data_IF_601137859685
#
_entry.id   IF_601137859685
#
_cell.length_a   1.000
_cell.length_b   1.000
_cell.length_c   1.000
_cell.angle_alpha   90.00
_cell.angle_beta   90.00
_cell.angle_gamma   90.00
#
_symmetry.space_group_name_H-M   'P 1'
#
loop_
_entity.id
_entity.type
_entity.pdbx_description
1 polymer ?
#
# COMPACT_ATOMS: atom_id res chain seq x y z
N UNK A 1 -17.57 -12.93 39.80
CA UNK A 1 -18.17 -12.18 38.04
C UNK A 1 -17.54 -13.37 37.20
N UNK A 2 -18.92 -13.80 36.65
CA UNK A 2 -18.41 -15.14 35.65
C UNK A 2 -18.31 -14.94 34.20
N UNK A 3 -17.15 -15.24 33.81
CA UNK A 3 -16.97 -15.45 32.03
C UNK A 3 -17.68 -16.06 31.66
N UNK A 4 -18.18 -15.58 30.36
CA UNK A 4 -19.09 -16.64 29.38
C UNK A 4 -18.77 -16.53 28.41
N UNK A 5 -18.27 -17.85 28.08
CA UNK A 5 -17.63 -18.59 27.26
C UNK A 5 -18.52 -18.86 26.24
N UNK A 6 -17.85 -18.29 24.60
CA UNK A 6 -19.23 -18.65 23.54
C UNK A 6 -19.11 -19.66 23.24
N UNK A 7 -19.24 -21.10 22.80
CA UNK A 7 -19.06 -21.83 21.89
C UNK A 7 -19.72 -22.06 20.59
N UNK A 8 -18.62 -21.66 19.56
CA UNK A 8 -18.66 -21.55 17.96
C UNK A 8 -19.23 -23.26 17.91
N UNK A 9 -20.49 -24.01 17.48
CA UNK A 9 -20.94 -24.94 17.07
C UNK A 9 -20.95 -25.09 15.39
N UNK A 10 -20.00 -25.63 14.76
CA UNK A 10 -19.92 -25.72 13.45
C UNK A 10 -20.77 -26.62 12.53
N UNK A 11 -22.02 -26.17 11.97
CA UNK A 11 -22.57 -26.97 11.17
C UNK A 11 -21.79 -27.55 9.99
N UNK A 12 -21.36 -29.02 10.11
CA UNK A 12 -21.40 -29.44 8.43
C UNK A 12 -22.58 -30.16 8.06
N UNK A 13 -22.71 -29.73 6.82
CA UNK A 13 -24.12 -30.14 6.08
C UNK A 13 -23.32 -31.19 4.91
N UNK A 14 -23.69 -32.06 5.18
CA UNK A 14 -23.22 -33.40 4.45
C UNK A 14 -24.49 -33.26 3.14
N UNK A 15 -24.03 -33.16 2.17
CA UNK A 15 -24.61 -33.02 0.63
C UNK A 15 -24.65 -34.90 0.26
N UNK A 16 -25.14 -35.40 0.28
CA UNK A 16 -25.44 -36.67 -0.48
C UNK A 16 -26.05 -36.86 -1.39
N UNK A 17 -24.99 -37.02 -2.75
CA UNK A 17 -25.07 -37.20 -4.03
C UNK A 17 -25.86 -38.54 -4.64
N UNK A 18 -27.18 -38.59 -4.74
CA UNK A 18 -27.75 -39.80 -4.99
C UNK A 18 -27.31 -40.02 -6.66
N UNK A 19 -26.54 -40.98 -6.77
CA UNK A 19 -26.03 -41.75 -8.53
C UNK A 19 -27.32 -42.41 -8.85
N UNK A 20 -28.36 -41.92 -9.41
CA UNK A 20 -29.15 -42.84 -10.38
C UNK A 20 -28.61 -43.17 -11.65
N UNK A 21 -27.93 -44.73 -11.85
CA UNK A 21 -27.77 -45.01 -12.81
C UNK A 21 -29.22 -45.58 -13.97
N UNK A 22 -29.14 -45.49 -15.02
CA UNK A 22 -30.10 -45.94 -15.62
C UNK A 22 -29.56 -46.50 -17.21
N UNK A 23 -29.24 -47.23 -17.18
CA UNK A 23 -28.84 -47.81 -18.69
C UNK A 23 -29.54 -47.45 -20.21
N UNK A 24 -29.31 -46.47 -20.70
CA UNK A 24 -29.62 -45.86 -21.88
C UNK A 24 -29.30 -47.08 -23.41
N UNK A 25 -30.10 -47.47 -23.62
CA UNK A 25 -29.82 -48.43 -25.24
C UNK A 25 -29.34 -47.00 -26.35
N UNK A 26 -27.73 -47.65 -26.79
CA UNK A 26 -27.42 -46.94 -27.60
C UNK A 26 -28.37 -47.39 -29.21
N UNK A 27 -29.10 -46.48 -29.64
CA UNK A 27 -29.53 -46.63 -30.63
C UNK A 27 -28.53 -45.68 -31.88
N UNK A 28 -28.02 -46.64 -32.91
CA UNK A 28 -27.04 -46.12 -33.59
C UNK A 28 -27.43 -45.48 -35.34
N UNK A 29 -27.92 -44.05 -35.34
CA UNK A 29 -28.20 -43.06 -35.94
C UNK A 29 -27.12 -42.88 -36.84
N UNK A 30 -26.86 -43.52 -38.50
CA UNK A 30 -25.71 -42.79 -39.00
C UNK A 30 -26.47 -41.08 -39.25
N UNK A 31 -25.94 -40.44 -39.00
CA UNK A 31 -25.79 -38.91 -39.34
C UNK A 31 -24.72 -38.40 -40.14
N UNK A 32 -24.83 -37.94 -41.73
CA UNK A 32 -24.11 -37.51 -42.64
C UNK A 32 -23.24 -36.50 -42.07
N UNK A 33 -21.94 -36.40 -42.15
CA UNK A 33 -21.27 -35.60 -41.87
C UNK A 33 -21.53 -34.00 -42.75
N UNK A 34 -22.12 -33.55 -42.12
CA UNK A 34 -21.98 -31.89 -42.76
C UNK A 34 -21.27 -31.09 -41.86
N UNK A 35 -19.33 -31.08 -42.72
CA UNK A 35 -18.30 -30.67 -41.72
C UNK A 35 -18.84 -28.77 -41.75
N UNK A 36 -19.71 -28.29 -40.63
CA UNK A 36 -20.16 -27.12 -40.40
C UNK A 36 -18.83 -26.42 -39.87
N UNK A 37 -17.75 -26.07 -40.37
CA UNK A 37 -16.68 -25.34 -39.90
C UNK A 37 -17.23 -24.66 -38.97
N UNK A 38 -17.31 -24.70 -37.22
CA UNK A 38 -17.63 -23.38 -36.86
C UNK A 38 -16.41 -22.76 -36.78
N UNK A 39 -16.29 -21.65 -37.04
CA UNK A 39 -15.44 -20.49 -37.32
C UNK A 39 -15.40 -19.68 -35.60
N UNK A 40 -14.61 -20.27 -35.18
CA UNK A 40 -14.31 -19.61 -33.57
C UNK A 40 -13.88 -18.36 -33.65
N UNK A 41 -15.18 -17.60 -33.37
CA UNK A 41 -14.41 -16.07 -34.06
C UNK A 41 -14.21 -15.53 -32.48
N UNK A 42 -12.83 -15.93 -32.78
CA UNK A 42 -11.93 -15.33 -31.05
C UNK A 42 -12.02 -13.76 -30.92
N UNK A 43 -12.46 -13.50 -29.84
CA UNK A 43 -13.11 -12.90 -29.04
C UNK A 43 -12.74 -11.77 -28.35
N UNK A 44 -13.29 -10.57 -28.53
CA UNK A 44 -11.96 -9.45 -28.29
C UNK A 44 -11.83 -9.85 -26.55
N UNK A 45 -10.55 -9.42 -26.71
CA UNK A 45 -10.02 -9.46 -24.88
C UNK A 45 -9.01 -8.55 -25.03
N UNK A 46 -8.67 -8.06 -23.23
CA UNK A 46 -7.78 -7.12 -22.90
C UNK A 46 -7.39 -7.96 -21.92
N UNK A 47 -5.76 -7.79 -21.76
CA UNK A 47 -4.84 -7.53 -20.27
C UNK A 47 -3.85 -6.18 -20.04
N UNK A 48 -3.96 -6.57 -18.45
CA UNK A 48 -3.21 -5.45 -18.43
C UNK A 48 -1.77 -6.34 -17.55
N UNK A 49 -0.82 -5.52 -18.10
CA UNK A 49 0.60 -5.91 -17.46
C UNK A 49 0.88 -6.37 -16.32
N UNK A 50 -0.28 -6.14 -15.37
CA UNK A 50 0.26 -5.80 -13.59
C UNK A 50 -1.29 -5.88 -12.81
N UNK A 51 -1.90 -7.29 -12.54
CA UNK A 51 -3.36 -7.50 -11.83
C UNK A 51 -3.45 -6.19 -10.67
N UNK A 52 -2.21 -6.05 -9.21
CA UNK A 52 -1.95 -5.06 -8.59
C UNK A 52 -0.61 -4.78 -8.48
N UNK A 53 -0.88 -3.61 -7.22
CA UNK A 53 0.73 -2.64 -7.43
C UNK A 53 0.70 -2.19 -6.32
N UNK A 54 1.25 -2.15 -5.22
CA UNK A 54 1.92 -1.55 -3.83
C UNK A 54 2.48 -0.61 -3.82
N UNK A 55 2.14 0.86 -3.87
CA UNK A 55 3.15 1.96 -4.18
C UNK A 55 3.29 3.21 -2.46
N UNK A 56 3.88 3.76 -2.60
CA UNK A 56 3.98 4.79 -1.48
C UNK A 56 2.99 5.96 -2.29
N UNK A 57 2.87 6.83 -1.52
CA UNK A 57 2.27 8.42 -2.06
C UNK A 57 3.69 9.09 -2.66
N UNK A 58 2.54 9.44 -3.88
CA UNK A 58 3.31 10.47 -5.01
C UNK A 58 3.91 9.75 -5.77
N UNK A 59 3.70 8.29 -5.93
CA UNK A 59 4.76 7.26 -6.79
C UNK A 59 3.69 7.04 -7.47
N UNK A 60 5.04 6.41 -9.00
CA UNK A 60 4.07 6.22 -10.18
C UNK A 60 3.57 5.35 -10.54
N UNK A 61 2.98 4.66 -11.18
CA UNK A 61 2.80 3.06 -11.64
C UNK A 61 2.35 3.59 -13.34
N UNK A 62 3.17 2.57 -14.04
CA UNK A 62 3.02 2.79 -15.86
C UNK A 62 2.17 1.42 -15.73
N UNK A 63 0.81 1.52 -16.12
CA UNK A 63 0.16 -0.03 -16.27
C UNK A 63 -0.13 -0.07 -18.12
N UNK A 64 -0.29 -0.99 -18.86
CA UNK A 64 -0.07 -1.27 -20.30
C UNK A 64 -1.23 -2.53 -20.87
N UNK A 65 -1.96 -1.88 -21.74
CA UNK A 65 -2.94 -2.68 -21.60
C UNK A 65 -2.49 -3.18 -23.18
N UNK A 66 -2.87 -4.53 -23.30
CA UNK A 66 -2.44 -5.38 -24.54
C UNK A 66 -4.09 -5.75 -24.71
N UNK A 67 -4.56 -5.68 -25.94
CA UNK A 67 -5.51 -5.21 -27.09
C UNK A 67 -5.52 -6.61 -27.84
N UNK A 68 -6.10 -7.83 -27.91
CA UNK A 68 -6.48 -8.51 -28.44
C UNK A 68 -8.05 -8.71 -29.65
N UNK A 69 -7.54 -9.25 -30.69
CA UNK A 69 -8.99 -9.59 -31.37
C UNK A 69 -10.29 -8.44 -31.32
N UNK A 70 -10.04 -7.23 -31.57
CA UNK A 70 -10.61 -5.89 -31.58
C UNK A 70 -10.83 -4.96 -32.34
N UNK A 71 -11.40 -4.57 -32.88
CA UNK A 71 -11.78 -3.72 -33.96
C UNK A 71 -10.99 -2.21 -33.31
N UNK A 72 -11.59 -1.52 -31.82
CA UNK A 72 -11.06 -0.83 -31.20
C UNK A 72 -9.45 -1.21 -30.94
N UNK A 73 -8.67 -0.01 -30.96
CA UNK A 73 -7.22 -0.47 -30.07
C UNK A 73 -7.81 0.63 -28.67
N UNK A 74 -8.37 1.78 -29.12
CA UNK A 74 -8.44 3.00 -27.51
C UNK A 74 -8.77 2.35 -26.57
N UNK A 75 -8.43 2.83 -25.61
CA UNK A 75 -8.44 2.16 -23.98
C UNK A 75 -9.20 3.16 -23.24
N UNK A 76 -9.68 2.95 -22.92
CA UNK A 76 -10.49 4.26 -22.19
C UNK A 76 -10.07 3.74 -20.28
N UNK A 77 -9.34 4.34 -19.42
CA UNK A 77 -9.38 4.18 -17.84
C UNK A 77 -9.69 5.25 -17.46
N UNK A 78 -10.44 4.23 -16.10
CA UNK A 78 -11.25 4.85 -14.84
C UNK A 78 -10.94 4.65 -13.62
N UNK A 79 -10.25 5.09 -13.07
CA UNK A 79 -9.97 4.95 -11.07
C UNK A 79 -11.42 4.98 -10.39
N UNK A 80 -11.61 3.53 -9.34
CA UNK A 80 -12.65 4.01 -8.48
C UNK A 80 -12.71 4.56 -7.51
N UNK A 81 -11.47 5.23 -7.42
CA UNK A 81 -11.04 6.38 -6.05
C UNK A 81 -10.47 6.84 -6.49
N UNK A 82 -10.61 8.76 -7.43
CA UNK A 82 -9.51 9.27 -8.00
C UNK A 82 -8.78 9.95 -6.71
N UNK A 83 -9.67 10.13 -5.26
CA UNK A 83 -8.79 10.80 -4.24
C UNK A 83 -7.73 9.35 -3.87
N UNK A 84 -7.61 8.43 -3.91
CA UNK A 84 -6.19 7.32 -3.40
C UNK A 84 -5.40 7.79 -4.47
N UNK A 85 -6.11 7.48 -5.93
CA UNK A 85 -4.95 7.16 -6.96
C UNK A 85 -5.65 7.51 -8.41
N UNK A 86 -5.64 8.41 -9.13
CA UNK A 86 -5.63 8.25 -10.14
C UNK A 86 -5.17 7.84 -11.46
N UNK A 87 -5.78 8.04 -12.90
CA UNK A 87 -4.81 7.63 -13.76
C UNK A 87 -5.11 8.59 -15.02
N UNK A 88 -4.25 8.39 -16.00
CA UNK A 88 -4.67 9.27 -17.19
C UNK A 88 -4.67 8.16 -18.11
N UNK A 89 -4.85 8.93 -19.67
CA UNK A 89 -5.45 8.28 -21.15
C UNK A 89 -3.98 7.08 -21.58
N UNK A 90 -3.10 7.38 -20.91
CA UNK A 90 -1.69 6.90 -21.07
C UNK A 90 -1.85 5.77 -20.19
N UNK A 91 -2.47 5.68 -19.47
CA UNK A 91 -1.95 4.11 -18.37
C UNK A 91 -1.39 4.84 -17.33
N UNK A 92 -0.94 5.78 -16.70
CA UNK A 92 0.13 6.42 -16.00
C UNK A 92 -0.80 6.75 -14.62
N UNK A 93 -0.35 5.80 -13.51
CA UNK A 93 -0.92 5.82 -12.35
C UNK A 93 -0.15 6.51 -11.38
N UNK A 94 -1.13 7.59 -10.51
CA UNK A 94 -0.23 8.56 -9.70
C UNK A 94 -1.05 8.24 -8.06
N UNK A 95 -0.29 7.68 -6.96
CA UNK A 95 -0.76 7.49 -5.73
C UNK A 95 -0.62 8.61 -5.06
N UNK A 96 -2.19 9.34 -4.27
CA UNK A 96 -3.17 10.38 -4.03
C UNK A 96 -2.41 10.26 -2.41
N UNK A 97 -3.57 9.36 -2.08
CA UNK A 97 -3.59 9.56 -0.51
C UNK A 97 -3.84 7.33 -0.06
N UNK A 98 -3.27 7.41 1.44
CA UNK A 98 -3.54 5.67 1.67
C UNK A 98 -4.57 5.25 1.32
N UNK A 99 -4.52 3.80 0.80
CA UNK A 99 -6.08 3.05 0.76
C UNK A 99 -5.92 2.16 -0.38
N UNK A 100 -7.16 1.67 -1.14
CA UNK A 100 -7.19 0.60 -2.52
C UNK A 100 -7.86 1.87 -3.30
N UNK A 101 -7.14 1.49 -4.79
CA UNK A 101 -8.02 2.03 -5.34
C UNK A 101 -8.00 1.12 -6.69
N UNK A 102 -9.51 0.27 -7.46
CA UNK A 102 -9.43 -0.17 -8.49
C UNK A 102 -8.99 0.60 -10.06
N UNK A 103 -8.26 0.05 -10.99
CA UNK A 103 -7.91 0.95 -12.32
C UNK A 103 -8.63 0.24 -13.19
N UNK A 104 -9.43 -0.07 -13.92
CA UNK A 104 -9.82 -0.10 -15.00
C UNK A 104 -9.35 0.05 -16.36
N UNK A 105 -9.29 -0.79 -17.03
CA UNK A 105 -8.79 -0.65 -18.46
C UNK A 105 -10.10 -0.94 -19.49
N UNK A 106 -10.83 -0.40 -20.20
CA UNK A 106 -11.66 -0.75 -20.80
C UNK A 106 -11.94 -0.43 -22.59
N UNK A 107 -11.55 -1.53 -23.37
CA UNK A 107 -11.95 -1.31 -24.87
C UNK A 107 -12.58 -0.44 -24.87
N UNK A 108 -12.52 1.19 -26.16
CA UNK A 108 -13.70 1.82 -26.09
C UNK A 108 -14.56 1.31 -27.28
N UNK A 109 -15.96 1.51 -26.76
CA UNK A 109 -17.33 0.78 -27.47
C UNK A 109 -17.56 -0.32 -27.40
N UNK A 110 -16.89 -0.95 -26.78
CA UNK A 110 -17.58 -2.55 -26.07
C UNK A 110 -17.25 -2.99 -24.67
N UNK A 111 -17.90 -3.20 -24.20
CA UNK A 111 -18.24 -3.54 -22.61
C UNK A 111 -16.70 -5.03 -21.91
N UNK A 112 -16.09 -5.33 -23.32
CA UNK A 112 -14.88 -5.55 -22.36
C UNK A 112 -13.68 -5.22 -21.66
N UNK A 113 -13.29 -5.45 -20.56
CA UNK A 113 -12.64 -4.65 -19.87
C UNK A 113 -11.58 -4.99 -18.50
N UNK A 114 -10.32 -4.68 -18.28
CA UNK A 114 -9.40 -5.36 -17.36
C UNK A 114 -9.30 -4.35 -16.02
N UNK A 115 -8.72 -5.54 -15.03
CA UNK A 115 -8.65 -4.09 -13.74
C UNK A 115 -7.13 -4.58 -13.16
N UNK A 116 -6.65 -3.31 -12.45
CA UNK A 116 -5.46 -3.30 -11.61
C UNK A 116 -5.69 -3.24 -10.78
N UNK A 117 -5.48 -3.51 -9.33
CA UNK A 117 -5.49 -3.23 -7.95
C UNK A 117 -4.04 -2.54 -7.57
N UNK A 118 -4.41 -1.28 -7.27
CA UNK A 118 -3.40 -0.17 -6.56
C UNK A 118 -3.79 0.09 -5.42
N UNK A 119 -2.95 -0.54 -4.28
CA UNK A 119 -2.93 -0.11 -3.05
C UNK A 119 -1.55 0.64 -2.61
N UNK A 120 -2.43 2.01 -2.03
CA UNK A 120 -1.39 3.17 -1.45
C UNK A 120 -1.04 2.85 -0.35
N UNK A 121 -0.08 2.80 0.32
CA UNK A 121 1.05 2.53 1.44
C UNK A 121 0.04 4.09 2.41
N UNK A 122 0.44 3.66 4.38
CA UNK A 122 -0.08 4.71 4.69
C UNK A 122 1.20 5.44 5.05
N UNK A 123 3.03 5.02 4.55
CA UNK A 123 3.69 5.75 5.07
C UNK A 123 4.47 6.58 3.36
N UNK A 124 5.41 7.08 3.97
CA UNK A 124 6.60 7.11 2.79
C UNK A 124 7.90 6.71 3.30
N UNK A 125 8.82 5.88 2.17
CA UNK A 125 10.08 5.38 2.77
C UNK A 125 10.98 6.85 2.56
N UNK A 126 11.96 7.57 3.37
CA UNK A 126 12.99 8.35 3.42
C UNK A 126 14.25 8.04 3.91
N UNK A 127 15.36 8.38 3.50
CA UNK A 127 16.44 7.83 3.54
C UNK A 127 17.15 9.13 4.56
N UNK A 128 17.34 8.92 5.77
CA UNK A 128 17.59 10.48 6.11
C UNK A 128 19.29 10.12 7.28
N UNK A 129 19.64 11.01 7.49
CA UNK A 129 20.94 11.13 8.31
C UNK A 129 19.77 11.19 9.91
N UNK A 130 20.69 10.04 10.72
CA UNK A 130 20.27 10.06 12.02
C UNK A 130 21.40 10.28 13.62
N UNK A 131 21.01 10.89 14.61
CA UNK A 131 22.09 11.59 15.61
C UNK A 131 21.61 11.44 16.59
N UNK A 132 21.81 11.51 17.79
CA UNK A 132 21.24 11.32 19.04
C UNK A 132 21.56 12.39 20.33
N UNK A 133 20.78 12.77 20.51
CA UNK A 133 20.31 13.82 21.58
C UNK A 133 20.03 13.30 22.99
N UNK A 134 20.11 13.86 24.03
CA UNK A 134 19.84 14.29 25.80
C UNK A 134 19.12 15.35 25.70
N UNK A 135 18.65 15.81 27.43
CA UNK A 135 18.03 16.76 27.61
C UNK A 135 19.20 17.58 28.59
N UNK A 136 20.24 17.36 28.29
CA UNK A 136 21.34 17.50 29.53
C UNK A 136 22.13 19.14 28.58
N UNK A 137 22.58 19.82 29.15
CA UNK A 137 23.60 21.02 28.80
C UNK A 137 24.90 20.77 27.65
N UNK A 138 25.15 19.74 27.34
CA UNK A 138 25.90 19.58 26.15
C UNK A 138 24.97 19.07 24.94
N UNK A 139 24.24 18.57 24.83
CA UNK A 139 23.18 18.50 23.69
C UNK A 139 22.29 19.55 23.68
N UNK A 140 21.47 20.06 25.05
CA UNK A 140 20.38 21.35 24.42
C UNK A 140 20.67 22.57 24.60
N UNK A 141 21.48 22.47 24.98
CA UNK A 141 22.57 24.40 25.72
C UNK A 141 21.32 24.91 26.35
N UNK A 142 21.23 26.20 26.48
CA UNK A 142 20.12 26.89 27.32
C UNK A 142 18.80 25.80 27.17
N UNK A 143 18.55 25.16 26.19
CA UNK A 143 16.87 24.50 26.60
C UNK A 143 16.94 23.33 27.22
N UNK A 144 18.65 23.15 28.06
CA UNK A 144 18.34 21.51 28.97
C UNK A 144 17.46 21.70 30.19
N UNK A 145 17.00 20.66 30.30
CA UNK A 145 15.67 20.80 31.31
C UNK A 145 14.31 21.11 30.61
N UNK A 146 14.04 21.36 29.20
CA UNK A 146 12.99 22.12 28.74
C UNK A 146 12.12 21.21 28.16
N UNK A 147 11.08 21.61 28.04
CA UNK A 147 9.79 20.91 27.27
C UNK A 147 10.41 20.76 25.72
N UNK A 148 9.46 19.61 24.94
CA UNK A 148 9.90 19.34 23.77
C UNK A 148 9.56 20.79 22.26
N UNK A 149 9.48 21.39 21.72
CA UNK A 149 8.63 21.78 21.03
C UNK A 149 7.29 21.58 20.89
N UNK A 150 6.71 20.72 21.05
CA UNK A 150 5.47 20.38 21.32
C UNK A 150 4.76 20.09 22.39
N UNK A 151 5.55 20.61 23.73
CA UNK A 151 5.15 21.10 24.94
C UNK A 151 4.92 19.44 25.54
N UNK A 152 5.82 18.88 25.22
CA UNK A 152 6.11 17.60 25.60
C UNK A 152 7.25 17.20 26.64
N UNK A 153 7.02 16.42 27.15
CA UNK A 153 8.77 16.03 28.32
C UNK A 153 9.19 14.79 27.30
N UNK A 154 10.56 15.21 26.77
CA UNK A 154 11.37 14.33 25.99
C UNK A 154 11.58 12.67 26.88
N UNK A 155 11.10 11.87 25.75
CA UNK A 155 11.19 10.49 26.68
C UNK A 155 11.58 9.49 25.43
N UNK A 156 13.03 8.39 25.87
CA UNK A 156 13.26 7.55 25.33
C UNK A 156 12.44 6.43 24.70
N UNK A 157 13.16 5.96 23.48
CA UNK A 157 12.14 5.07 22.39
C UNK A 157 10.62 5.89 22.19
N UNK A 158 10.53 7.22 21.93
CA UNK A 158 8.83 8.15 21.59
C UNK A 158 9.70 9.37 21.16
N UNK A 159 10.64 10.27 21.72
CA UNK A 159 10.92 11.39 20.61
C UNK A 159 11.87 11.74 19.97
N UNK A 160 11.82 12.42 18.86
CA UNK A 160 12.46 12.54 17.92
C UNK A 160 12.58 14.00 17.35
N UNK A 161 13.69 14.89 17.17
CA UNK A 161 13.43 15.81 16.87
C UNK A 161 13.79 16.21 15.43
N UNK A 162 13.00 16.56 14.60
CA UNK A 162 12.70 17.02 13.00
C UNK A 162 12.88 18.17 12.44
N UNK A 163 12.66 18.40 11.49
CA UNK A 163 12.42 19.79 10.42
C UNK A 163 10.70 19.51 10.51
N UNK A 164 9.85 20.38 10.99
CA UNK A 164 8.90 20.40 11.05
C UNK A 164 8.18 20.84 9.64
N UNK A 165 8.84 21.43 9.07
CA UNK A 165 8.90 21.45 7.35
C UNK A 165 8.81 20.54 6.77
N UNK A 166 9.31 19.52 6.85
CA UNK A 166 9.19 17.88 6.04
C UNK A 166 8.82 16.92 6.72
N UNK A 167 8.91 16.85 8.63
CA UNK A 167 7.72 16.11 9.10
C UNK A 167 7.23 16.47 10.22
N UNK A 168 5.94 16.67 9.79
CA UNK A 168 5.07 17.85 11.14
C UNK A 168 5.19 16.88 12.12
N UNK A 169 5.41 17.64 13.01
CA UNK A 169 4.81 17.33 14.85
C UNK A 169 3.70 16.69 14.99
N UNK A 170 4.02 15.79 15.83
CA UNK A 170 3.04 14.61 15.90
C UNK A 170 2.90 13.60 15.34
N UNK A 171 3.63 13.65 13.99
CA UNK A 171 3.93 12.69 13.17
C UNK A 171 4.71 11.38 13.81
N UNK A 172 3.97 10.04 13.30
CA UNK A 172 4.73 8.55 13.62
C UNK A 172 5.59 8.40 12.76
N UNK A 173 6.98 8.19 13.49
CA UNK A 173 8.21 7.79 12.29
C UNK A 173 8.43 6.22 12.64
N UNK A 174 8.90 5.48 12.12
CA UNK A 174 9.75 3.87 12.15
C UNK A 174 11.11 3.92 12.12
N UNK A 175 11.67 4.10 12.89
CA UNK A 175 13.38 3.88 12.88
C UNK A 175 13.60 2.52 13.49
N UNK A 176 14.06 1.49 12.73
CA UNK A 176 14.49 0.00 12.26
C UNK A 176 13.19 -0.68 13.14
N UNK A 177 12.68 -0.99 14.51
CA UNK A 177 11.72 -1.80 14.80
C UNK A 177 10.80 -1.04 15.56
N UNK A 178 11.49 0.48 16.23
CA UNK A 178 10.34 1.57 17.02
C UNK A 178 9.76 2.54 16.66
N UNK A 179 8.48 2.65 16.59
CA UNK A 179 8.02 3.97 16.35
C UNK A 179 8.28 5.09 16.90
N UNK A 180 8.61 6.16 16.67
CA UNK A 180 8.56 7.09 17.36
C UNK A 180 7.87 7.96 17.04
N UNK A 181 8.17 9.41 17.90
CA UNK A 181 6.45 10.40 17.28
C UNK A 181 7.30 11.82 17.22
N UNK A 182 7.36 12.48 16.04
CA UNK A 182 8.48 13.91 15.87
C UNK A 182 7.90 14.88 17.12
N UNK A 183 8.36 15.37 17.98
CA UNK A 183 7.85 16.11 19.10
C UNK A 183 8.45 17.57 19.14
N UNK A 184 9.74 17.18 18.70
CA UNK A 184 10.93 18.20 18.69
C UNK A 184 11.56 18.68 17.61
N UNK A 185 12.73 19.90 17.77
CA UNK A 185 12.78 20.72 17.16
C UNK A 185 14.96 20.80 17.49
N UNK A 186 15.19 21.04 16.19
CA UNK A 186 16.63 21.67 16.58
C UNK A 186 16.90 22.64 15.86
N UNK A 187 17.79 23.78 15.83
CA UNK A 187 18.41 24.45 14.74
C UNK A 187 19.50 23.71 13.69
N UNK A 188 20.18 22.55 13.86
CA UNK A 188 20.87 21.88 13.39
C UNK A 188 19.92 21.12 12.64
N UNK A 189 18.81 20.68 12.79
CA UNK A 189 17.81 19.30 12.28
C UNK A 189 17.12 20.50 11.65
N UNK A 190 17.84 20.38 10.33
CA UNK A 190 16.86 20.50 9.11
C UNK A 190 17.09 19.30 7.75
N UNK A 191 16.45 19.72 7.30
CA UNK A 191 15.51 18.81 5.53
C UNK A 191 15.73 17.16 6.48
N UNK A 192 16.70 16.45 5.60
CA UNK A 192 16.51 14.93 6.43
C UNK A 192 17.34 14.32 7.50
N UNK A 193 16.93 15.14 8.32
CA UNK A 193 17.78 15.29 9.29
C UNK A 193 16.92 14.45 10.58
N UNK A 194 16.97 13.80 11.81
CA UNK A 194 16.44 13.26 12.58
C UNK A 194 17.25 13.06 13.87
N UNK A 195 16.83 13.63 14.75
CA UNK A 195 17.38 13.06 16.29
C UNK A 195 16.94 12.42 17.15
N UNK A 196 17.69 11.26 17.38
CA UNK A 196 16.89 10.95 18.61
C UNK A 196 17.07 10.65 19.77
N UNK A 197 16.29 11.03 20.79
CA UNK A 197 16.03 11.64 22.11
C UNK A 197 16.72 10.20 22.48
N UNK A 198 17.27 10.29 23.73
CA UNK A 198 18.21 9.32 24.54
C UNK A 198 17.80 10.25 26.25
N UNK A 199 17.86 9.39 27.42
CA UNK A 199 17.85 9.63 28.74
C UNK A 199 19.12 9.78 29.08
N UNK A 200 20.35 9.44 28.62
CA UNK A 200 21.64 9.91 28.77
C UNK A 200 22.42 10.34 27.51
N UNK A 201 23.18 11.04 28.25
CA UNK A 201 24.59 11.51 27.28
C UNK A 201 25.34 10.68 26.44
N UNK A 202 25.58 9.35 27.78
CA UNK A 202 26.50 8.75 26.85
C UNK A 202 25.58 7.40 25.72
N UNK A 203 24.03 7.35 26.34
CA UNK A 203 23.29 6.43 24.86
C UNK A 203 23.27 7.71 23.45
N UNK A 204 23.30 9.02 23.66
CA UNK A 204 22.97 9.78 22.63
C UNK A 204 24.23 9.77 22.20
N UNK A 205 25.76 10.08 22.98
CA UNK A 205 27.13 9.68 21.79
C UNK A 205 26.58 8.77 21.30
N UNK A 206 26.69 7.16 22.05
CA UNK A 206 26.85 6.50 21.47
C UNK A 206 25.63 5.71 20.14
N UNK A 207 25.06 6.62 20.08
CA UNK A 207 23.77 6.52 18.67
C UNK A 207 25.17 7.03 17.54
N UNK A 208 25.94 7.87 17.77
CA UNK A 208 26.61 8.21 16.27
C UNK A 208 26.10 8.87 15.68
N UNK A 209 26.50 8.83 14.37
CA UNK A 209 25.68 8.83 12.75
C UNK A 209 25.26 7.97 12.33
N UNK A 210 24.06 7.92 11.77
CA UNK A 210 23.33 6.61 10.68
C UNK A 210 22.79 7.60 9.70
N UNK A 211 23.38 6.61 8.70
CA UNK A 211 22.34 6.75 6.99
C UNK A 211 21.39 5.67 7.17
N UNK A 212 19.70 6.02 7.30
CA UNK A 212 19.07 4.53 7.48
C UNK A 212 17.73 5.41 6.55
N UNK A 213 17.29 4.15 6.18
CA UNK A 213 15.42 4.35 5.73
C UNK A 213 14.71 4.11 6.87
N UNK A 214 13.94 5.33 6.83
CA UNK A 214 12.98 5.31 7.68
C UNK A 214 11.42 5.03 7.28
N UNK A 215 10.21 5.10 7.61
CA UNK A 215 8.93 5.32 7.18
C UNK A 215 8.47 6.09 8.29
N UNK A 216 8.00 7.27 7.30
CA UNK A 216 7.29 8.56 7.74
C UNK A 216 5.64 8.10 7.66
N UNK A 217 4.69 8.21 8.59
CA UNK A 217 3.43 7.69 8.70
C UNK A 217 2.88 9.31 7.67
N UNK A 218 1.73 8.79 7.22
CA UNK A 218 1.28 10.05 6.47
C UNK A 218 -0.46 9.78 6.64
#
# INVERSE_FOLDING_TARGET
MKCKQYNIIAAFVFILSFLCLFPQKVSAQQTNSNNTQVSVQSQASIRLNKAGSVVERGQKVKLKAKISNSRSKKVIWKSSKRSIATVNSKGQVVAKRKGTAVITAKISGTNVYAQSVVTVKNYITMRVRTTGYCNCRRCAGKWAGCMTASGTRPKEKRTIAVDKRLIPLGTKVKIGNIIYRAEDTGSAIKGKRIDVYYASHRKATAHGVRYQNVKVYI
#
